data_IF_693384062421
#
_entry.id   IF_693384062421
#
_cell.length_a   1.000
_cell.length_b   1.000
_cell.length_c   1.000
_cell.angle_alpha   90.00
_cell.angle_beta   90.00
_cell.angle_gamma   90.00
#
_symmetry.space_group_name_H-M   'P 1'
#
loop_
_entity.id
_entity.type
_entity.pdbx_description
1 polymer ?
#
# COMPACT_ATOMS: atom_id res chain seq x y z
N UNK A 1 16.20 -22.37 8.30
CA UNK A 1 16.07 -21.24 7.19
C UNK A 1 15.08 -20.36 8.34
N UNK A 2 14.99 -19.19 9.16
CA UNK A 2 14.11 -18.10 9.58
C UNK A 2 12.74 -17.65 8.14
N UNK A 3 11.67 -17.99 8.64
CA UNK A 3 10.66 -17.56 7.90
C UNK A 3 9.79 -16.31 8.90
N UNK A 4 10.55 -15.28 8.84
CA UNK A 4 9.94 -14.09 10.00
C UNK A 4 9.61 -13.22 8.95
N UNK A 5 8.49 -12.63 8.96
CA UNK A 5 7.49 -11.22 8.79
C UNK A 5 7.97 -10.22 9.76
N UNK A 6 8.71 -9.02 9.30
CA UNK A 6 8.42 -7.84 10.61
C UNK A 6 7.77 -6.46 9.51
N UNK A 7 6.66 -6.31 10.20
CA UNK A 7 5.95 -4.97 9.66
C UNK A 7 6.06 -3.85 10.06
N UNK A 8 6.05 -2.79 9.68
CA UNK A 8 6.30 -1.38 10.05
C UNK A 8 5.17 -0.18 9.29
N UNK A 9 4.78 0.80 10.24
CA UNK A 9 4.09 1.82 9.39
C UNK A 9 4.76 2.92 8.60
N UNK A 10 5.91 3.25 9.13
CA UNK A 10 7.24 3.75 7.63
C UNK A 10 8.55 3.37 7.36
N UNK A 11 8.23 3.56 6.41
CA UNK A 11 9.73 3.21 5.56
C UNK A 11 10.91 3.58 6.54
N UNK A 12 11.06 4.66 7.21
CA UNK A 12 12.20 4.61 8.15
C UNK A 12 12.41 4.30 9.48
N UNK A 13 11.35 3.39 9.64
CA UNK A 13 10.90 2.25 10.69
C UNK A 13 11.66 1.08 10.22
N UNK A 14 10.85 0.74 8.89
CA UNK A 14 11.46 -0.76 8.57
C UNK A 14 13.24 -0.54 8.13
N UNK A 15 13.51 0.62 7.52
CA UNK A 15 14.58 0.86 7.34
C UNK A 15 15.85 0.59 8.78
N UNK A 16 15.91 1.78 9.82
CA UNK A 16 16.14 1.58 11.08
C UNK A 16 16.13 -0.24 11.39
N UNK A 17 15.19 -0.77 11.19
CA UNK A 17 14.81 -1.99 12.03
C UNK A 17 15.91 -2.69 11.38
N UNK A 18 15.68 -2.92 9.84
CA UNK A 18 16.57 -3.29 8.82
C UNK A 18 17.91 -3.14 9.48
N UNK A 19 19.17 -2.15 9.36
CA UNK A 19 19.96 -1.81 9.84
C UNK A 19 20.47 -2.65 10.93
N UNK A 20 19.54 -2.37 12.21
CA UNK A 20 19.78 -3.01 13.43
C UNK A 20 20.14 -4.43 13.24
N UNK A 21 19.56 -5.08 12.36
CA UNK A 21 19.26 -6.64 12.37
C UNK A 21 20.72 -7.07 11.88
N UNK A 22 20.91 -6.40 10.64
CA UNK A 22 22.06 -6.98 9.76
C UNK A 22 23.48 -6.76 11.08
N UNK A 23 23.51 -5.48 11.59
CA UNK A 23 24.53 -5.34 12.49
C UNK A 23 24.79 -5.74 13.61
N UNK A 24 23.59 -6.87 13.59
CA UNK A 24 23.70 -7.49 15.54
C UNK A 24 23.64 -9.61 14.49
N UNK A 25 23.20 -9.69 13.61
CA UNK A 25 23.68 -10.93 12.88
C UNK A 25 24.49 -11.15 11.50
N UNK A 26 24.86 -10.54 11.37
CA UNK A 26 26.04 -10.47 9.88
C UNK A 26 25.07 -10.67 8.64
N UNK A 27 25.55 -10.38 7.60
CA UNK A 27 25.37 -10.03 6.64
C UNK A 27 24.27 -11.32 5.90
N UNK A 28 24.96 -12.37 6.34
CA UNK A 28 24.54 -13.89 5.79
C UNK A 28 22.84 -14.21 6.35
N UNK A 29 22.81 -14.27 7.55
CA UNK A 29 21.15 -14.51 8.18
C UNK A 29 20.03 -13.81 7.98
N UNK A 30 20.55 -11.89 7.89
CA UNK A 30 19.56 -11.16 7.50
C UNK A 30 19.21 -11.18 6.17
N UNK A 31 19.47 -12.16 5.44
CA UNK A 31 18.53 -11.78 4.00
C UNK A 31 17.29 -12.65 4.20
N UNK A 32 17.31 -13.43 4.81
CA UNK A 32 16.09 -14.19 5.18
C UNK A 32 14.97 -13.74 6.19
N UNK A 33 15.19 -12.09 6.28
CA UNK A 33 14.07 -11.50 7.08
C UNK A 33 13.37 -10.77 5.51
N UNK A 34 12.24 -10.75 6.29
CA UNK A 34 10.85 -10.11 5.34
C UNK A 34 10.88 -8.77 6.16
N UNK A 35 11.48 -7.74 6.02
CA UNK A 35 10.97 -5.78 6.44
C UNK A 35 10.52 -5.75 5.44
N UNK A 36 9.01 -4.80 6.05
CA UNK A 36 8.99 -3.84 5.13
C UNK A 36 7.32 -3.02 5.52
N UNK A 37 6.98 -2.21 5.18
CA UNK A 37 5.65 -1.31 5.67
C UNK A 37 5.11 -2.06 4.80
N UNK A 38 3.36 -2.38 5.77
CA UNK A 38 2.47 -2.58 5.45
C UNK A 38 2.00 -2.87 3.94
N UNK A 39 2.00 -2.08 3.51
CA UNK A 39 1.88 -1.38 2.06
C UNK A 39 2.71 -2.21 1.11
N UNK A 40 3.87 -1.45 1.25
CA UNK A 40 5.01 -3.02 0.49
C UNK A 40 4.99 -4.20 0.69
N UNK A 41 4.72 -4.90 1.56
CA UNK A 41 4.63 -6.06 1.81
C UNK A 41 2.95 -6.88 1.17
N UNK A 42 2.25 -6.11 1.22
CA UNK A 42 0.72 -6.01 0.81
C UNK A 42 0.65 -6.10 -0.78
N UNK A 43 1.69 -4.85 -1.51
CA UNK A 43 1.91 -4.68 -2.57
C UNK A 43 2.58 -5.85 -3.25
N UNK A 44 3.86 -6.45 -2.62
CA UNK A 44 4.11 -7.55 -2.41
C UNK A 44 3.48 -8.72 -3.41
N UNK A 45 3.06 -9.07 -2.60
CA UNK A 45 1.77 -10.11 -2.21
C UNK A 45 0.97 -10.31 -3.23
N UNK A 46 0.47 -9.02 -3.71
CA UNK A 46 -0.57 -8.67 -4.81
C UNK A 46 -0.03 -8.61 -5.83
N UNK A 47 1.13 -8.34 -6.13
CA UNK A 47 1.87 -9.08 -7.27
C UNK A 47 1.78 -10.14 -7.57
N UNK A 48 2.40 -11.08 -6.70
CA UNK A 48 2.65 -12.46 -7.06
C UNK A 48 1.23 -13.22 -7.14
N UNK A 49 0.52 -12.61 -6.60
CA UNK A 49 -0.77 -13.31 -6.25
C UNK A 49 -2.28 -12.93 -7.34
N UNK A 50 -1.84 -11.41 -7.69
CA UNK A 50 -3.32 -10.92 -8.25
C UNK A 50 -4.03 -11.71 -9.65
N UNK A 51 -3.30 -12.80 -10.25
CA UNK A 51 -4.23 -13.42 -11.30
C UNK A 51 -4.86 -14.24 -10.67
N UNK A 52 -5.16 -14.94 -9.33
CA UNK A 52 -6.06 -15.10 -8.60
C UNK A 52 -7.43 -14.68 -8.68
N UNK A 53 -7.62 -13.02 -8.41
CA UNK A 53 -8.75 -12.56 -8.03
C UNK A 53 -9.07 -12.08 -9.40
N UNK A 54 -8.18 -12.36 -10.39
CA UNK A 54 -8.35 -12.20 -12.17
C UNK A 54 -7.77 -10.67 -12.56
N UNK A 55 -7.08 -10.11 -11.54
CA UNK A 55 -6.36 -8.89 -11.66
C UNK A 55 -4.86 -9.26 -12.66
N UNK A 56 -4.19 -8.28 -13.25
CA UNK A 56 -3.07 -7.96 -13.42
C UNK A 56 -1.98 -8.04 -12.92
N UNK A 57 -0.88 -8.92 -12.74
CA UNK A 57 0.65 -8.61 -11.71
C UNK A 57 0.82 -7.06 -12.08
N UNK A 58 1.20 -6.60 -12.65
CA UNK A 58 1.02 -4.94 -12.92
C UNK A 58 -0.29 -3.83 -13.05
N UNK A 59 -0.58 -4.19 -12.01
CA UNK A 59 -1.41 -3.25 -11.74
C UNK A 59 -1.34 -1.47 -11.13
N UNK A 60 -1.61 -0.57 -11.39
CA UNK A 60 -1.49 0.60 -10.72
C UNK A 60 -2.04 1.04 -9.41
N UNK A 61 -1.21 1.58 -8.69
CA UNK A 61 -1.35 2.30 -7.25
C UNK A 61 -1.59 3.56 -7.50
N UNK A 62 -2.69 3.71 -7.43
CA UNK A 62 -3.74 5.26 -7.42
C UNK A 62 -2.85 6.14 -5.84
N UNK A 63 -2.59 7.23 -6.61
CA UNK A 63 -2.31 8.30 -4.78
C UNK A 63 -3.27 8.55 -4.60
N UNK A 64 -3.26 9.83 -3.71
CA UNK A 64 -4.74 10.46 -3.49
C UNK A 64 -5.14 11.14 -4.62
N UNK A 65 -3.84 12.40 -5.55
CA UNK A 65 -4.83 13.45 -6.76
C UNK A 65 -5.59 12.53 -7.40
N UNK A 66 -4.82 11.16 -7.87
CA UNK A 66 -5.68 10.48 -8.89
C UNK A 66 -6.66 9.38 -8.41
N UNK A 67 -6.90 8.96 -7.02
CA UNK A 67 -8.09 8.63 -6.22
C UNK A 67 -9.98 10.07 -6.37
N UNK A 68 -9.00 10.78 -6.16
CA UNK A 68 -9.79 11.63 -5.78
C UNK A 68 -10.13 12.44 -7.59
N UNK A 69 -9.46 12.58 -8.43
CA UNK A 69 -9.94 12.48 -10.01
C UNK A 69 -10.87 11.52 -10.06
N UNK A 70 -10.73 10.68 -10.06
CA UNK A 70 -11.75 9.34 -10.10
C UNK A 70 -13.00 9.73 -9.61
N UNK A 71 -13.09 10.09 -8.67
CA UNK A 71 -14.33 10.26 -7.68
C UNK A 71 -14.98 11.39 -8.13
N UNK A 72 -14.47 12.59 -8.33
CA UNK A 72 -14.72 13.65 -9.38
C UNK A 72 -15.57 12.98 -10.40
N UNK A 73 -15.20 12.20 -11.46
CA UNK A 73 -15.08 11.63 -12.61
C UNK A 73 -16.63 10.93 -12.34
N UNK A 74 -17.16 10.08 -11.22
CA UNK A 74 -18.07 9.62 -10.60
C UNK A 74 -19.02 10.57 -10.68
N UNK A 75 -18.68 11.55 -9.78
CA UNK A 75 -20.01 12.41 -9.31
C UNK A 75 -20.54 13.28 -10.32
N UNK A 76 -20.07 13.45 -11.75
CA UNK A 76 -20.38 14.12 -12.51
C UNK A 76 -21.38 13.34 -13.29
N UNK A 77 -20.66 11.71 -13.81
CA UNK A 77 -21.29 11.09 -14.20
C UNK A 77 -23.05 10.51 -13.65
N UNK A 78 -22.80 10.45 -12.77
CA UNK A 78 -24.16 10.33 -12.02
C UNK A 78 -24.90 11.60 -11.40
N UNK A 79 -24.48 12.67 -11.64
CA UNK A 79 -25.61 14.38 -11.80
C UNK A 79 -25.43 14.59 -10.85
N UNK A 80 -24.60 14.42 -9.82
CA UNK A 80 -24.80 14.46 -8.09
C UNK A 80 -24.45 16.14 -7.63
N UNK A 81 -24.73 16.91 -6.90
CA UNK A 81 -24.60 18.06 -6.60
C UNK A 81 -22.93 18.35 -6.28
N UNK A 82 -22.08 18.91 -7.00
CA UNK A 82 -20.96 18.56 -6.46
C UNK A 82 -20.71 19.75 -5.47
N UNK A 83 -21.61 20.60 -4.57
CA UNK A 83 -21.44 21.24 -3.50
C UNK A 83 -21.36 20.39 -2.19
N UNK A 84 -21.96 19.58 -2.85
CA UNK A 84 -22.47 18.19 -1.46
C UNK A 84 -21.37 17.11 -1.63
N UNK A 85 -21.02 16.43 -2.57
CA UNK A 85 -20.18 15.51 -2.67
C UNK A 85 -18.73 15.81 -3.13
N UNK A 86 -17.90 16.68 -1.98
CA UNK A 86 -16.96 17.43 -2.53
C UNK A 86 -16.17 16.01 -2.89
N UNK A 87 -15.27 15.62 -3.48
CA UNK A 87 -14.21 14.87 -3.86
C UNK A 87 -13.65 14.43 -2.64
N UNK A 88 -12.76 15.59 -1.86
CA UNK A 88 -12.22 15.26 -0.68
C UNK A 88 -13.25 14.64 0.68
N UNK A 89 -14.07 15.11 0.49
CA UNK A 89 -15.02 14.54 1.39
C UNK A 89 -15.42 13.27 1.48
N UNK A 90 -15.87 12.48 -0.20
CA UNK A 90 -16.13 11.50 -0.18
C UNK A 90 -15.00 10.55 -0.24
N UNK A 91 -13.99 10.79 -0.66
CA UNK A 91 -12.36 10.28 -0.49
C UNK A 91 -12.20 9.87 1.19
N UNK A 92 -12.35 10.46 2.00
CA UNK A 92 -12.23 10.69 3.38
C UNK A 92 -12.90 9.41 3.96
N UNK A 93 -14.19 9.31 3.67
CA UNK A 93 -15.07 8.81 3.82
C UNK A 93 -14.93 7.67 3.78
N UNK A 94 -14.75 7.50 2.34
CA UNK A 94 -14.28 5.93 1.93
C UNK A 94 -13.15 5.23 2.21
N UNK A 95 -12.23 6.35 2.88
CA UNK A 95 -10.72 5.66 3.38
C UNK A 95 -11.30 5.58 4.83
N UNK A 96 -11.88 6.25 5.52
CA UNK A 96 -12.72 5.77 7.06
C UNK A 96 -13.73 4.12 7.27
N UNK A 97 -14.22 3.85 6.24
CA UNK A 97 -14.63 2.26 6.07
C UNK A 97 -13.99 0.88 6.31
#
# INVERSE_FOLDING_TARGET
AFNILALTFTNKAAAEMKERIEKTLGNSEARNLYIGTFHSVFARILRGEAQKLGYPSNFTIYDTDDSRSVIKTVVKELNLDEKHYKPNIVGNRISQQ
#
